data_IF_876253070209
#
_entry.id   IF_876253070209
#
_cell.length_a   1.000
_cell.length_b   1.000
_cell.length_c   1.000
_cell.angle_alpha   90.00
_cell.angle_beta   90.00
_cell.angle_gamma   90.00
#
_symmetry.space_group_name_H-M   'P 1'
#
loop_
_entity.id
_entity.type
_entity.pdbx_description
1 polymer ?
#
# COMPACT_ATOMS: atom_id res chain seq x y z
N UNK A 1 -22.53 9.89 -13.96
CA UNK A 1 -23.85 10.36 -14.26
C UNK A 1 -24.40 11.26 -13.32
N UNK A 2 -24.53 12.78 -13.86
CA UNK A 2 -25.45 13.75 -13.41
C UNK A 2 -27.13 13.73 -13.70
N UNK A 3 -28.17 13.45 -13.00
CA UNK A 3 -29.52 12.75 -12.90
C UNK A 3 -30.57 14.24 -12.00
N UNK A 4 -30.89 15.15 -13.08
CA UNK A 4 -31.65 15.89 -12.62
C UNK A 4 -33.07 15.84 -13.09
N UNK A 5 -34.34 15.41 -12.01
CA UNK A 5 -35.47 15.38 -12.08
C UNK A 5 -36.64 16.54 -11.53
N UNK A 6 -37.43 16.64 -12.75
CA UNK A 6 -38.77 17.64 -11.73
C UNK A 6 -39.71 17.53 -11.07
N UNK A 7 -39.84 16.49 -10.06
CA UNK A 7 -40.26 15.94 -9.16
C UNK A 7 -41.41 16.94 -8.52
N UNK A 8 -41.88 18.17 -9.35
CA UNK A 8 -42.59 18.66 -9.09
C UNK A 8 -43.95 18.65 -9.58
N UNK A 9 -44.97 19.83 -9.80
CA UNK A 9 -46.24 19.77 -10.13
C UNK A 9 -46.46 20.48 -11.26
N UNK A 10 -45.33 21.30 -11.27
CA UNK A 10 -45.04 22.31 -12.64
C UNK A 10 -44.22 22.76 -13.34
N UNK A 11 -44.08 23.28 -14.79
CA UNK A 11 -43.44 23.67 -15.56
C UNK A 11 -41.92 24.08 -14.30
N UNK A 12 -40.73 23.95 -15.12
CA UNK A 12 -39.57 24.84 -14.45
C UNK A 12 -39.25 25.21 -15.94
N UNK A 13 -38.61 26.39 -15.84
CA UNK A 13 -37.67 27.17 -16.77
C UNK A 13 -35.98 27.89 -16.01
N UNK A 14 -35.19 28.32 -16.88
CA UNK A 14 -33.97 28.96 -16.16
C UNK A 14 -33.32 27.86 -15.68
N UNK A 15 -33.23 27.11 -15.75
CA UNK A 15 -32.10 25.80 -15.13
C UNK A 15 -31.31 26.45 -15.24
N UNK A 16 -30.39 26.32 -14.36
CA UNK A 16 -28.97 26.67 -13.68
C UNK A 16 -28.35 26.13 -12.83
N UNK A 17 -27.06 25.20 -13.35
CA UNK A 17 -26.57 24.72 -12.11
C UNK A 17 -24.88 25.12 -12.31
N UNK A 18 -24.14 24.98 -11.29
CA UNK A 18 -22.62 25.29 -11.21
C UNK A 18 -22.30 23.83 -10.26
N UNK A 19 -21.16 23.34 -10.85
CA UNK A 19 -20.28 22.86 -10.25
C UNK A 19 -18.45 22.97 -9.92
N UNK A 20 -17.97 23.15 -8.83
CA UNK A 20 -17.03 23.30 -8.80
C UNK A 20 -16.34 21.79 -8.44
N UNK A 21 -15.18 21.58 -9.19
CA UNK A 21 -14.50 20.32 -8.97
C UNK A 21 -13.68 20.20 -7.64
N UNK A 22 -13.56 18.82 -7.32
CA UNK A 22 -12.96 18.57 -5.60
C UNK A 22 -11.40 19.12 -6.35
N UNK A 23 -10.72 19.83 -5.03
CA UNK A 23 -9.38 20.51 -4.80
C UNK A 23 -9.25 20.90 -3.26
N UNK A 24 -7.84 20.98 -2.94
CA UNK A 24 -7.55 20.91 -1.51
C UNK A 24 -8.00 22.10 -1.37
N UNK A 25 -8.86 22.31 -0.14
CA UNK A 25 -9.21 23.56 0.64
C UNK A 25 -10.72 24.46 -0.26
N UNK A 26 -11.30 22.93 -0.92
CA UNK A 26 -12.57 23.35 -1.48
C UNK A 26 -13.71 23.63 -0.56
N UNK A 27 -14.42 24.66 -1.32
CA UNK A 27 -15.91 24.85 -0.25
C UNK A 27 -17.34 24.44 -1.38
N UNK A 28 -18.31 24.79 -0.26
CA UNK A 28 -19.50 24.56 -0.91
C UNK A 28 -19.90 25.22 -2.28
N UNK A 29 -20.56 25.19 -3.22
CA UNK A 29 -20.90 25.89 -3.85
C UNK A 29 -22.59 27.10 -4.04
N UNK A 30 -22.96 26.97 -3.28
CA UNK A 30 -24.37 28.20 -2.86
C UNK A 30 -23.14 29.10 -1.87
N UNK A 31 -24.46 29.83 -1.82
CA UNK A 31 -23.91 31.42 -0.60
C UNK A 31 -24.48 30.46 0.85
N UNK A 32 -24.94 29.84 0.89
CA UNK A 32 -25.36 28.75 2.20
C UNK A 32 -24.16 28.03 2.60
N UNK A 33 -23.27 27.60 1.53
CA UNK A 33 -22.08 26.66 1.99
C UNK A 33 -20.80 26.95 1.76
N UNK A 34 -21.04 28.25 0.91
CA UNK A 34 -19.15 29.19 0.16
C UNK A 34 -18.67 28.93 1.51
N UNK A 35 -18.40 28.94 2.80
CA UNK A 35 -17.83 29.37 3.72
C UNK A 35 -17.35 27.93 4.40
N UNK A 36 -18.24 26.54 4.20
CA UNK A 36 -18.38 25.02 4.62
C UNK A 36 -17.68 24.40 3.82
N UNK A 37 -16.08 24.00 4.18
CA UNK A 37 -15.02 23.24 3.37
C UNK A 37 -15.72 21.55 3.22
N UNK A 38 -15.75 21.24 2.24
CA UNK A 38 -15.56 20.11 2.06
C UNK A 38 -14.67 19.01 2.27
N UNK A 39 -13.40 19.46 2.60
CA UNK A 39 -12.52 18.56 2.81
C UNK A 39 -12.08 17.11 2.19
N UNK A 40 -11.54 18.27 0.70
CA UNK A 40 -11.49 16.98 -0.57
C UNK A 40 -9.49 16.90 -0.36
N UNK A 41 -9.07 15.81 -0.07
CA UNK A 41 -7.98 15.50 0.05
C UNK A 41 -7.12 15.64 -1.35
N UNK A 42 -7.69 15.30 -2.12
CA UNK A 42 -6.94 15.22 -3.81
C UNK A 42 -8.16 15.92 -4.78
N UNK A 43 -7.49 16.66 -6.10
CA UNK A 43 -8.10 17.44 -7.22
C UNK A 43 -8.37 16.10 -8.48
N UNK A 44 -9.73 16.34 -8.50
CA UNK A 44 -10.12 15.87 -9.97
C UNK A 44 -9.92 16.84 -11.23
N UNK A 45 -10.02 16.45 -12.27
CA UNK A 45 -9.65 16.76 -13.28
C UNK A 45 -10.69 16.23 -14.42
N UNK A 46 -11.69 17.35 -15.46
CA UNK A 46 -12.39 16.97 -16.94
C UNK A 46 -10.94 16.38 -17.43
N UNK A 47 -12.09 15.01 -18.18
CA UNK A 47 -11.24 14.34 -19.41
C UNK A 47 -11.46 15.20 -20.83
N UNK A 48 -12.84 15.34 -20.73
CA UNK A 48 -13.48 16.01 -22.00
C UNK A 48 -14.83 16.59 -21.45
N UNK A 49 -15.75 17.08 -22.52
CA UNK A 49 -16.82 17.51 -22.72
C UNK A 49 -17.55 16.65 -22.43
N UNK A 50 -18.89 18.05 -21.00
CA UNK A 50 -19.89 17.26 -20.75
C UNK A 50 -21.04 17.44 -21.35
N UNK A 51 -21.47 16.39 -21.76
CA UNK A 51 -22.43 15.90 -22.72
C UNK A 51 -23.82 15.37 -22.09
N UNK A 52 -24.86 16.26 -23.04
CA UNK A 52 -26.49 16.06 -22.57
C UNK A 52 -26.92 14.88 -22.87
N UNK A 53 -27.14 13.75 -22.23
CA UNK A 53 -27.41 12.73 -22.91
C UNK A 53 -28.87 12.30 -23.10
N UNK A 54 -29.37 13.03 -22.11
CA UNK A 54 -31.03 12.93 -21.63
C UNK A 54 -31.80 14.02 -21.11
N UNK A 55 -32.72 14.63 -22.41
CA UNK A 55 -33.52 15.99 -21.73
C UNK A 55 -35.12 15.66 -22.40
N UNK A 56 -35.57 16.46 -21.93
CA UNK A 56 -37.46 16.48 -22.01
C UNK A 56 -37.43 16.49 -23.85
N UNK A 57 -38.69 16.04 -24.31
CA UNK A 57 -38.80 15.95 -25.67
C UNK A 57 -40.05 15.83 -25.54
N UNK A 58 -40.51 16.87 -26.61
CA UNK A 58 -42.47 16.48 -27.29
C UNK A 58 -42.48 17.14 -28.26
N UNK A 59 -42.85 16.26 -29.52
CA UNK A 59 -43.28 15.04 -29.63
C UNK A 59 -41.53 14.48 -29.65
N UNK A 60 -41.38 12.64 -29.94
CA UNK A 60 -39.95 12.43 -29.46
C UNK A 60 -39.47 12.67 -30.63
N UNK A 61 -38.22 13.49 -30.15
CA UNK A 61 -37.14 13.83 -31.22
C UNK A 61 -37.25 15.39 -31.36
N UNK A 62 -37.84 16.39 -30.24
CA UNK A 62 -38.16 17.42 -30.53
C UNK A 62 -37.77 18.02 -28.86
N UNK A 63 -36.69 18.43 -28.46
CA UNK A 63 -36.54 18.61 -27.34
C UNK A 63 -37.53 20.25 -27.10
N UNK A 64 -37.93 20.30 -25.55
CA UNK A 64 -38.35 21.34 -24.83
C UNK A 64 -37.25 21.95 -24.50
N UNK A 65 -36.44 21.77 -24.19
CA UNK A 65 -35.35 22.89 -24.18
C UNK A 65 -33.99 23.02 -24.92
N UNK A 66 -33.02 24.05 -24.38
CA UNK A 66 -31.78 24.10 -25.04
C UNK A 66 -30.82 24.47 -23.97
N UNK A 67 -29.42 23.81 -23.88
CA UNK A 67 -28.83 23.68 -22.68
C UNK A 67 -27.43 24.55 -23.42
N UNK A 68 -26.87 25.21 -22.74
CA UNK A 68 -25.62 25.43 -23.12
C UNK A 68 -24.46 24.78 -21.40
N UNK A 69 -23.63 25.00 -21.82
CA UNK A 69 -22.62 24.12 -21.31
C UNK A 69 -21.59 24.86 -20.92
N UNK A 70 -20.63 25.48 -20.22
CA UNK A 70 -19.70 26.56 -20.24
C UNK A 70 -19.02 26.09 -19.44
N UNK A 71 -17.66 25.93 -19.23
CA UNK A 71 -16.67 25.73 -18.53
C UNK A 71 -15.71 26.68 -18.21
N UNK A 72 -15.04 26.84 -16.68
CA UNK A 72 -14.30 27.88 -16.30
C UNK A 72 -12.75 27.40 -16.28
N UNK A 73 -11.96 28.30 -16.73
CA UNK A 73 -10.79 27.71 -16.65
C UNK A 73 -10.08 28.79 -16.07
N UNK A 74 -9.28 27.79 -14.91
CA UNK A 74 -8.65 28.32 -13.54
C UNK A 74 -7.59 28.22 -13.37
N UNK A 75 -6.72 29.04 -13.66
CA UNK A 75 -5.48 29.90 -12.86
C UNK A 75 -4.97 30.74 -12.28
N UNK A 76 -5.46 30.47 -10.54
CA UNK A 76 -5.16 29.90 -10.00
C UNK A 76 -6.14 29.45 -9.33
N UNK A 77 -7.58 30.61 -9.82
CA UNK A 77 -8.97 30.82 -8.97
C UNK A 77 -9.76 29.22 -9.38
N UNK A 78 -9.56 28.74 -8.39
CA UNK A 78 -11.37 27.70 -8.34
C UNK A 78 -12.77 27.97 -7.98
N UNK A 79 -12.68 29.46 -7.53
CA UNK A 79 -14.22 29.52 -7.53
C UNK A 79 -14.48 30.89 -8.41
N UNK A 80 -15.46 30.19 -9.39
CA UNK A 80 -15.85 31.28 -10.20
C UNK A 80 -17.29 31.85 -9.45
N UNK A 81 -17.44 33.39 -9.83
CA UNK A 81 -18.34 34.06 -9.75
C UNK A 81 -19.73 33.34 -9.95
N UNK A 82 -20.77 33.12 -9.28
CA UNK A 82 -22.04 32.41 -9.57
C UNK A 82 -23.32 32.63 -8.58
N UNK A 83 -23.46 34.38 -9.62
CA UNK A 83 -24.90 35.05 -8.55
C UNK A 83 -26.15 34.60 -8.45
N UNK A 84 -26.24 33.49 -9.25
CA UNK A 84 -27.47 32.96 -9.71
C UNK A 84 -27.70 31.96 -8.03
N UNK A 85 -26.43 31.68 -7.72
CA UNK A 85 -26.70 30.40 -6.61
C UNK A 85 -26.63 31.41 -5.18
N UNK A 86 -27.07 32.12 -5.06
CA UNK A 86 -27.58 32.99 -4.07
C UNK A 86 -28.64 32.86 -3.04
N UNK A 87 -28.57 32.84 -1.55
CA UNK A 87 -29.81 32.84 -0.59
C UNK A 87 -30.96 33.40 -1.09
N UNK A 88 -31.18 33.33 -2.31
CA UNK A 88 -32.07 35.09 -2.16
C UNK A 88 -33.61 34.94 -3.28
N UNK A 89 -34.63 34.43 -2.91
CA UNK A 89 -35.45 34.50 -4.08
C UNK A 89 -35.56 35.72 -4.99
N UNK A 90 -35.19 37.00 -4.56
CA UNK A 90 -34.92 38.09 -5.67
C UNK A 90 -33.99 37.99 -6.58
N UNK A 91 -34.39 38.92 -7.51
CA UNK A 91 -34.03 39.05 -9.29
C UNK A 91 -32.41 39.74 -8.59
N UNK A 92 -32.77 40.67 -7.71
CA UNK A 92 -31.30 42.33 -7.92
C UNK A 92 -30.46 42.20 -6.87
N UNK A 93 -30.62 40.77 -5.90
CA UNK A 93 -29.27 39.97 -5.17
C UNK A 93 -28.44 39.03 -5.63
N UNK A 94 -27.21 39.87 -6.20
CA UNK A 94 -26.50 39.32 -7.19
C UNK A 94 -25.65 38.63 -5.53
N UNK A 95 -25.01 37.33 -5.14
CA UNK A 95 -23.86 36.89 -4.35
C UNK A 95 -22.77 36.79 -5.39
N UNK A 96 -21.76 37.06 -4.90
CA UNK A 96 -20.29 36.76 -6.02
C UNK A 96 -20.32 38.02 -7.17
N UNK A 97 -20.25 39.38 -6.65
CA UNK A 97 -20.27 40.16 -8.38
C UNK A 97 -19.08 39.79 -8.70
N UNK A 98 -18.43 39.62 -9.91
CA UNK A 98 -17.46 39.74 -10.86
C UNK A 98 -16.86 38.68 -11.55
N UNK A 99 -16.56 38.92 -12.86
CA UNK A 99 -15.79 38.30 -13.56
C UNK A 99 -16.72 36.75 -14.04
N UNK A 100 -17.63 36.77 -15.32
CA UNK A 100 -17.81 35.48 -16.00
C UNK A 100 -16.88 35.09 -16.78
N UNK A 101 -15.89 34.39 -16.31
CA UNK A 101 -14.88 33.87 -17.09
C UNK A 101 -15.15 32.37 -17.67
N UNK A 102 -16.42 32.01 -17.83
CA UNK A 102 -16.68 30.60 -18.48
C UNK A 102 -16.60 31.09 -19.89
N UNK A 103 -16.04 30.01 -20.63
CA UNK A 103 -16.17 29.72 -21.92
C UNK A 103 -17.13 28.62 -22.73
N UNK A 104 -17.22 28.57 -23.75
CA UNK A 104 -17.68 27.03 -24.39
C UNK A 104 -16.63 26.32 -24.20
N UNK A 105 -16.84 24.90 -25.05
CA UNK A 105 -16.22 23.93 -25.03
C UNK A 105 -14.96 24.16 -26.12
N UNK A 106 -15.46 24.67 -27.45
CA UNK A 106 -13.95 25.33 -28.50
C UNK A 106 -12.94 26.55 -27.50
N UNK A 107 -13.60 26.81 -26.69
CA UNK A 107 -12.78 27.80 -25.53
C UNK A 107 -11.48 26.97 -24.97
N UNK A 108 -11.78 25.78 -24.81
CA UNK A 108 -10.81 24.60 -23.93
C UNK A 108 -9.61 24.29 -24.91
N UNK A 109 -8.66 25.09 -24.64
CA UNK A 109 -7.38 24.86 -24.48
C UNK A 109 -7.04 23.18 -23.80
N UNK A 110 -7.17 22.84 -23.14
CA UNK A 110 -6.56 22.00 -22.15
C UNK A 110 -7.79 21.44 -20.99
N UNK A 111 -7.84 20.56 -20.96
CA UNK A 111 -8.83 20.11 -20.15
C UNK A 111 -8.82 19.91 -18.66
N UNK A 112 -7.19 19.91 -18.39
CA UNK A 112 -6.35 20.02 -16.94
C UNK A 112 -6.67 21.50 -16.38
N UNK A 113 -6.92 22.43 -16.95
CA UNK A 113 -7.20 23.47 -16.39
C UNK A 113 -8.43 24.08 -16.30
N UNK A 114 -9.63 22.96 -16.25
CA UNK A 114 -10.93 23.06 -16.45
C UNK A 114 -11.26 22.73 -14.57
N UNK A 115 -11.63 23.88 -13.85
CA UNK A 115 -11.58 23.90 -12.62
C UNK A 115 -13.42 23.84 -12.09
N UNK A 116 -13.75 24.23 -12.84
CA UNK A 116 -15.27 24.35 -12.35
C UNK A 116 -16.24 24.49 -13.37
N UNK A 117 -17.72 23.86 -14.04
CA UNK A 117 -18.55 23.80 -14.82
C UNK A 117 -19.64 24.57 -14.47
N UNK A 118 -20.42 25.21 -15.69
CA UNK A 118 -22.03 25.64 -16.00
C UNK A 118 -22.78 24.64 -16.67
N UNK A 119 -23.99 24.71 -16.03
CA UNK A 119 -25.36 24.56 -17.17
C UNK A 119 -26.60 25.08 -17.07
N UNK A 120 -26.67 25.98 -17.88
CA UNK A 120 -27.72 27.04 -18.05
C UNK A 120 -28.65 26.60 -19.20
N UNK A 121 -30.12 27.00 -19.24
CA UNK A 121 -31.14 26.87 -20.10
C UNK A 121 -31.34 27.77 -20.44
N UNK A 122 -31.53 28.14 -21.47
CA UNK A 122 -31.34 29.24 -22.39
C UNK A 122 -32.90 29.28 -23.00
N UNK A 123 -33.33 28.33 -23.37
CA UNK A 123 -35.07 28.60 -23.32
C UNK A 123 -35.44 27.33 -23.18
N UNK A 124 -36.96 27.23 -22.96
CA UNK A 124 -37.95 26.04 -23.28
C UNK A 124 -38.12 25.80 -21.80
N UNK A 125 -38.39 24.42 -21.08
CA UNK A 125 -39.29 23.93 -20.13
C UNK A 125 -38.64 23.18 -19.78
N UNK A 126 -38.43 22.61 -18.47
CA UNK A 126 -38.82 21.45 -17.66
C UNK A 126 -39.63 20.75 -17.44
N UNK A 127 -41.03 19.93 -17.79
CA UNK A 127 -42.02 19.61 -17.88
C UNK A 127 -42.33 18.99 -16.36
N UNK A 128 -43.33 19.21 -15.40
CA UNK A 128 -43.25 17.45 -14.44
C UNK A 128 -43.08 16.09 -14.97
N UNK A 129 -41.84 15.17 -14.16
CA UNK A 129 -41.41 14.28 -14.20
C UNK A 129 -40.49 14.38 -15.44
N UNK A 130 -40.29 15.92 -16.08
CA UNK A 130 -39.10 15.51 -16.90
C UNK A 130 -37.71 15.53 -16.63
N UNK A 131 -36.68 14.85 -16.96
CA UNK A 131 -35.47 14.09 -17.09
C UNK A 131 -34.37 15.14 -17.17
N UNK A 132 -33.06 15.52 -16.93
CA UNK A 132 -32.24 15.42 -17.51
C UNK A 132 -31.19 15.05 -17.07
N UNK A 133 -29.78 14.20 -18.26
CA UNK A 133 -28.69 13.32 -17.73
C UNK A 133 -27.56 13.85 -18.49
N UNK A 134 -26.98 13.56 -17.75
CA UNK A 134 -25.48 14.41 -17.94
C UNK A 134 -24.35 13.73 -17.89
N UNK A 135 -23.59 13.39 -18.62
CA UNK A 135 -22.52 12.76 -18.70
C UNK A 135 -21.03 13.41 -18.39
N UNK A 136 -20.54 13.71 -17.01
CA UNK A 136 -19.55 14.05 -16.41
C UNK A 136 -18.08 13.52 -16.42
N UNK A 137 -17.03 13.79 -17.68
CA UNK A 137 -16.09 12.70 -17.95
C UNK A 137 -15.04 13.51 -16.85
N UNK A 138 -14.41 12.58 -15.87
CA UNK A 138 -13.15 13.05 -14.92
C UNK A 138 -12.16 12.22 -14.88
N UNK A 139 -11.36 12.72 -14.25
CA UNK A 139 -10.17 11.57 -13.66
C UNK A 139 -9.79 11.93 -12.66
N UNK A 140 -8.85 11.04 -11.83
CA UNK A 140 -7.93 11.55 -10.30
C UNK A 140 -6.40 11.63 -11.67
N UNK A 141 -5.57 12.72 -11.10
CA UNK A 141 -3.99 12.45 -11.98
C UNK A 141 -3.52 11.41 -11.95
N UNK A 142 -3.14 10.21 -12.47
CA UNK A 142 -1.89 9.63 -11.82
C UNK A 142 -0.37 9.80 -11.97
N UNK A 143 -0.56 11.00 -11.76
CA UNK A 143 0.93 11.35 -11.29
C UNK A 143 1.49 11.73 -9.95
N UNK A 144 2.20 11.02 -9.68
CA UNK A 144 2.91 10.40 -8.78
C UNK A 144 2.66 11.63 -7.61
N UNK A 145 1.93 11.37 -6.38
CA UNK A 145 1.87 12.48 -5.10
C UNK A 145 0.52 13.45 -4.93
N UNK A 146 -0.69 13.41 -5.92
CA UNK A 146 -1.92 14.39 -5.79
C UNK A 146 -2.98 13.54 -5.33
N UNK A 147 -2.89 12.33 -5.35
CA UNK A 147 -4.09 11.58 -5.31
C UNK A 147 -3.18 10.03 -4.57
N UNK A 148 -3.24 9.98 -2.99
CA UNK A 148 -3.17 8.97 -2.47
C UNK A 148 -4.32 7.68 -1.78
N UNK A 149 -4.08 6.45 -1.59
CA UNK A 149 -4.87 5.79 -1.35
C UNK A 149 -5.51 5.93 0.15
N UNK A 150 -7.07 5.51 -0.34
CA UNK A 150 -7.79 6.02 1.46
C UNK A 150 -8.02 7.50 1.05
N UNK A 151 -7.56 8.39 0.21
CA UNK A 151 -8.45 9.50 0.16
C UNK A 151 -9.41 10.02 -0.50
N UNK A 152 -10.24 11.01 0.02
CA UNK A 152 -11.62 11.21 -0.72
C UNK A 152 -11.46 12.59 -0.96
N UNK A 153 -12.40 12.72 -2.77
CA UNK A 153 -11.98 14.17 -3.23
C UNK A 153 -14.14 13.93 -2.68
N UNK A 154 -14.05 15.17 -2.03
CA UNK A 154 -15.78 15.60 -2.04
C UNK A 154 -16.33 16.44 -3.27
N UNK A 155 -17.02 16.01 -3.60
CA UNK A 155 -18.18 16.69 -4.89
C UNK A 155 -19.75 17.26 -4.99
N UNK A 156 -20.00 18.18 -5.13
CA UNK A 156 -21.57 18.59 -4.88
C UNK A 156 -21.28 19.97 -5.81
N UNK A 157 -22.50 20.07 -6.50
CA UNK A 157 -23.48 20.69 -7.09
C UNK A 157 -24.46 21.95 -6.54
N UNK A 158 -24.79 22.74 -7.55
CA UNK A 158 -25.53 24.35 -6.64
C UNK A 158 -26.44 23.89 -7.90
N UNK A 159 -27.57 23.89 -7.74
CA UNK A 159 -28.33 24.27 -8.60
C UNK A 159 -29.65 25.14 -8.27
N UNK A 160 -30.29 25.58 -9.78
CA UNK A 160 -31.55 26.53 -9.19
C UNK A 160 -32.26 26.96 -10.62
N UNK A 161 -33.71 26.65 -10.27
CA UNK A 161 -34.66 27.15 -11.17
C UNK A 161 -35.89 28.25 -10.82
N UNK A 162 -36.57 28.45 -12.30
CA UNK A 162 -37.84 29.20 -11.71
C UNK A 162 -38.85 28.68 -12.25
N UNK A 163 -40.36 28.62 -11.04
CA UNK A 163 -41.34 28.37 -11.52
C UNK A 163 -42.03 29.19 -12.62
N UNK A 164 -42.08 28.51 -14.09
CA UNK A 164 -42.43 29.11 -15.10
C UNK A 164 -43.82 29.76 -14.72
N UNK A 165 -44.97 28.65 -14.61
CA UNK A 165 -46.19 30.00 -14.25
C UNK A 165 -45.84 31.02 -13.66
N UNK A 166 -45.72 30.86 -11.91
CA UNK A 166 -45.52 32.52 -11.29
C UNK A 166 -44.26 33.29 -11.69
N UNK A 167 -43.40 32.71 -12.56
CA UNK A 167 -42.12 33.57 -12.54
C UNK A 167 -40.98 33.84 -11.37
N UNK A 168 -41.50 32.81 -10.38
CA UNK A 168 -41.05 32.74 -8.90
C UNK A 168 -39.23 32.24 -8.77
N UNK A 169 -38.33 32.33 -8.92
CA UNK A 169 -37.09 32.10 -8.56
C UNK A 169 -37.27 31.23 -6.98
N UNK A 170 -36.64 30.66 -7.62
CA UNK A 170 -36.65 29.20 -6.46
C UNK A 170 -35.69 29.31 -5.76
N UNK A 171 -35.06 29.03 -4.70
CA UNK A 171 -34.41 28.73 -3.76
C UNK A 171 -33.17 28.04 -4.39
N UNK A 172 -31.93 28.34 -4.29
CA UNK A 172 -30.98 27.56 -4.21
C UNK A 172 -30.67 26.43 -3.72
N UNK A 173 -30.75 24.96 -4.65
CA UNK A 173 -30.40 23.91 -3.90
C UNK A 173 -28.78 23.24 -4.09
N UNK A 174 -28.51 22.44 -2.98
CA UNK A 174 -27.15 22.25 -3.22
C UNK A 174 -27.41 20.77 -2.79
N UNK A 175 -27.20 19.74 -2.78
CA UNK A 175 -27.15 18.31 -2.27
C UNK A 175 -25.97 18.16 -1.91
N UNK A 176 -26.14 16.61 -0.84
CA UNK A 176 -25.35 16.20 -0.11
C UNK A 176 -24.09 16.18 -0.74
N UNK A 177 -22.64 16.34 -0.19
CA UNK A 177 -21.35 15.99 -0.66
C UNK A 177 -21.65 14.46 -1.41
N UNK A 178 -20.72 14.29 -2.26
CA UNK A 178 -20.70 12.57 -2.20
C UNK A 178 -19.11 12.42 -2.54
N UNK A 179 -18.21 11.18 -1.87
CA UNK A 179 -16.90 10.78 -2.22
C UNK A 179 -16.68 10.35 -3.19
N UNK A 180 -16.06 10.81 -4.65
CA UNK A 180 -14.36 10.40 -5.00
C UNK A 180 -13.51 9.45 -4.22
N UNK A 181 -13.63 8.29 -4.29
CA UNK A 181 -12.55 7.90 -3.49
C UNK A 181 -11.56 7.01 -4.08
N UNK A 182 -10.40 6.91 -3.16
CA UNK A 182 -9.11 5.97 -3.96
C UNK A 182 -9.17 4.75 -3.53
N UNK A 183 -9.27 3.61 -3.66
CA UNK A 183 -9.58 2.39 -2.90
C UNK A 183 -8.22 1.96 -2.35
N UNK A 184 -8.45 2.01 -0.91
CA UNK A 184 -7.40 1.69 0.30
C UNK A 184 -6.47 0.50 -0.10
N UNK A 185 -5.25 0.76 -0.38
CA UNK A 185 -4.14 -0.25 -0.97
C UNK A 185 -2.81 -0.40 0.45
N UNK A 186 -2.26 -1.54 0.47
CA UNK A 186 -1.36 -1.09 0.91
C UNK A 186 0.24 -2.53 0.83
N UNK A 187 0.76 -1.69 1.57
CA UNK A 187 2.43 -3.33 0.71
C UNK A 187 3.13 -3.24 2.24
N UNK A 188 3.91 -4.87 1.61
CA UNK A 188 4.31 -5.38 2.38
C UNK A 188 5.82 -5.59 1.81
N UNK A 189 6.93 -5.51 2.55
CA UNK A 189 8.16 -5.82 2.07
C UNK A 189 9.15 -6.78 3.61
N UNK A 190 10.53 -6.78 3.73
CA UNK A 190 11.55 -6.05 2.84
C UNK A 190 12.85 -6.34 2.52
N UNK A 191 13.40 -7.20 3.61
CA UNK A 191 14.63 -7.78 3.34
C UNK A 191 15.34 -9.12 3.47
N UNK A 192 16.00 -9.90 2.96
CA UNK A 192 16.47 -11.26 3.42
C UNK A 192 18.69 -10.81 3.54
N UNK A 193 18.96 -11.10 4.44
CA UNK A 193 20.44 -10.78 4.78
C UNK A 193 21.13 -11.86 5.31
N UNK A 194 22.81 -11.51 5.40
CA UNK A 194 23.39 -12.55 6.08
C UNK A 194 23.67 -12.06 7.32
N UNK A 195 23.14 -12.76 8.61
CA UNK A 195 23.88 -12.40 9.90
C UNK A 195 24.96 -13.01 9.99
N UNK A 196 25.88 -12.39 9.73
CA UNK A 196 27.73 -12.70 9.92
C UNK A 196 27.95 -12.00 10.57
N UNK A 197 27.41 -10.77 11.37
CA UNK A 197 28.35 -9.67 12.13
C UNK A 197 29.59 -8.91 11.01
N UNK A 198 29.60 -8.98 9.75
CA UNK A 198 30.34 -8.30 8.81
C UNK A 198 31.93 -8.67 9.57
N UNK A 199 32.12 -9.52 10.13
CA UNK A 199 33.45 -9.55 10.87
C UNK A 199 33.89 -9.08 12.25
N UNK A 200 32.62 -8.76 12.92
CA UNK A 200 32.24 -7.95 13.87
C UNK A 200 31.90 -8.98 15.59
N UNK A 201 32.62 -9.59 16.11
CA UNK A 201 31.60 -10.72 16.30
C UNK A 201 30.63 -10.87 17.57
N UNK A 202 30.62 -9.42 17.60
CA UNK A 202 29.36 -8.90 18.64
C UNK A 202 28.20 -8.86 18.05
N UNK A 203 28.18 -8.54 16.41
CA UNK A 203 27.25 -8.31 15.39
C UNK A 203 27.00 -9.83 15.09
N UNK A 204 27.40 -10.63 15.31
CA UNK A 204 27.30 -12.33 14.52
C UNK A 204 26.33 -12.62 15.05
N UNK A 205 24.92 -12.95 14.59
CA UNK A 205 23.92 -14.31 14.62
C UNK A 205 23.11 -13.57 16.30
N UNK A 206 22.71 -12.06 15.59
CA UNK A 206 22.17 -11.02 16.37
C UNK A 206 20.63 -10.85 16.45
N UNK A 207 20.70 -11.11 14.89
CA UNK A 207 18.86 -10.91 14.69
C UNK A 207 18.83 -9.06 14.31
N UNK A 208 19.53 -8.71 14.15
CA UNK A 208 20.14 -7.37 13.80
C UNK A 208 21.10 -6.94 12.59
N UNK A 209 19.98 -6.26 11.56
CA UNK A 209 20.96 -5.96 10.22
C UNK A 209 22.02 -4.69 10.56
N UNK A 210 23.39 -5.10 10.61
CA UNK A 210 24.48 -4.13 10.74
C UNK A 210 25.29 -3.84 9.88
N UNK A 211 25.63 -2.97 9.97
CA UNK A 211 26.31 -2.25 9.18
C UNK A 211 27.98 -3.00 8.46
N UNK A 212 27.67 -3.55 7.00
CA UNK A 212 28.31 -4.07 6.40
C UNK A 212 27.90 -5.81 6.29
N UNK A 213 26.73 -5.68 6.80
CA UNK A 213 26.00 -7.21 6.35
C UNK A 213 25.46 -7.58 5.04
N UNK A 214 25.69 -8.09 4.59
CA UNK A 214 25.16 -8.37 2.73
C UNK A 214 23.95 -8.91 2.87
N UNK A 215 22.69 -8.46 2.25
CA UNK A 215 21.33 -8.99 1.52
C UNK A 215 22.02 -10.23 0.79
N UNK A 216 20.71 -11.15 0.61
CA UNK A 216 20.44 -12.04 0.15
C UNK A 216 20.09 -12.00 -1.11
N UNK A 217 20.43 -12.07 -2.37
CA UNK A 217 19.33 -12.09 -3.63
C UNK A 217 18.96 -13.61 -3.63
N UNK A 218 17.86 -13.65 -4.65
CA UNK A 218 17.38 -15.24 -5.55
C UNK A 218 16.79 -15.97 -4.33
N UNK A 219 16.33 -15.38 -3.22
CA UNK A 219 15.64 -16.31 -2.11
C UNK A 219 14.10 -15.68 -2.56
N UNK A 220 13.45 -17.13 -2.94
CA UNK A 220 12.05 -17.11 -3.04
C UNK A 220 11.48 -16.61 -1.59
N UNK A 221 10.27 -15.13 -1.24
CA UNK A 221 9.56 -15.07 -0.44
C UNK A 221 8.02 -15.00 -0.75
N UNK A 222 7.57 -15.30 0.02
CA UNK A 222 6.07 -16.00 -0.29
C UNK A 222 5.03 -15.27 1.03
N UNK A 223 3.96 -14.31 0.01
CA UNK A 223 2.84 -13.93 0.72
C UNK A 223 1.79 -15.02 0.97
N UNK A 224 1.37 -15.05 1.80
CA UNK A 224 -0.15 -15.59 2.63
C UNK A 224 -1.12 -14.81 3.23
N UNK A 225 -2.38 -14.49 3.09
CA UNK A 225 -3.05 -14.65 3.55
C UNK A 225 -4.16 -15.50 4.13
N UNK A 226 -5.21 -14.80 5.54
CA UNK A 226 -6.58 -15.70 5.79
C UNK A 226 -7.35 -14.47 6.11
N UNK A 227 -8.16 -14.22 5.18
CA UNK A 227 -9.00 -13.50 4.58
C UNK A 227 -10.63 -14.01 5.70
N UNK A 228 -10.52 -15.27 6.22
CA UNK A 228 -11.55 -15.80 6.95
C UNK A 228 -11.38 -15.85 8.78
N UNK A 229 -10.35 -15.27 8.83
CA UNK A 229 -9.45 -15.16 9.81
C UNK A 229 -9.84 -16.79 10.88
N UNK A 230 -9.68 -17.88 10.19
CA UNK A 230 -9.94 -19.25 10.98
C UNK A 230 -8.50 -20.03 10.96
N UNK A 231 -7.48 -19.18 10.75
CA UNK A 231 -5.80 -19.75 10.95
C UNK A 231 -5.34 -20.51 9.62
N UNK A 232 -6.22 -20.36 8.74
CA UNK A 232 -5.94 -21.28 7.14
C UNK A 232 -5.39 -19.89 6.21
N UNK A 233 -4.64 -20.08 6.09
CA UNK A 233 -3.47 -19.08 5.13
C UNK A 233 -3.46 -19.06 3.77
N UNK A 234 -3.84 -18.94 2.63
CA UNK A 234 -3.55 -19.33 1.17
C UNK A 234 -2.66 -18.56 0.79
N UNK A 235 -1.91 -18.90 -0.24
CA UNK A 235 -0.95 -18.41 -1.04
C UNK A 235 -1.41 -16.99 -1.68
N UNK A 236 -1.10 -15.63 -1.27
CA UNK A 236 -1.00 -14.53 -2.58
C UNK A 236 -0.29 -14.20 -3.36
N UNK A 237 0.68 -14.25 -2.90
CA UNK A 237 1.73 -14.04 -4.02
C UNK A 237 3.39 -14.02 -3.80
N UNK A 238 4.15 -14.03 -4.59
CA UNK A 238 5.65 -14.89 -4.94
C UNK A 238 6.37 -14.07 -5.28
N UNK A 239 7.48 -13.47 -4.47
CA UNK A 239 8.59 -12.42 -5.10
C UNK A 239 10.21 -13.67 -4.74
N UNK A 240 10.57 -12.62 -5.57
CA UNK A 240 12.35 -13.45 -5.21
C UNK A 240 13.45 -11.89 -4.80
N UNK A 241 13.92 -12.53 -4.27
CA UNK A 241 14.88 -11.04 -3.21
C UNK A 241 15.91 -10.62 -4.27
N UNK A 242 15.87 -9.16 -4.68
CA UNK A 242 17.15 -8.54 -5.23
C UNK A 242 17.37 -7.24 -4.86
N UNK A 243 18.67 -6.89 -5.40
CA UNK A 243 19.63 -5.75 -4.99
C UNK A 243 19.92 -5.27 -3.41
N UNK A 244 20.31 -6.66 -3.09
CA UNK A 244 21.10 -6.80 -2.00
C UNK A 244 19.82 -6.93 -1.07
N UNK A 245 18.62 -8.43 -1.16
CA UNK A 245 18.00 -9.33 -0.30
C UNK A 245 16.52 -8.46 -0.53
N UNK A 246 16.48 -7.58 -0.95
CA UNK A 246 14.89 -6.43 -0.78
C UNK A 246 14.03 -7.44 -1.55
N UNK A 247 13.10 -7.52 -1.20
CA UNK A 247 10.99 -8.16 -1.97
C UNK A 247 10.07 -7.30 -1.33
N UNK A 248 9.31 -7.22 -2.29
CA UNK A 248 8.08 -6.38 -1.91
C UNK A 248 6.60 -7.28 -2.37
N UNK A 249 5.87 -6.89 -1.69
CA UNK A 249 4.33 -7.02 -2.08
C UNK A 249 3.45 -5.99 -1.91
N UNK A 250 2.98 -5.50 -3.20
CA UNK A 250 1.87 -4.04 -3.44
C UNK A 250 0.12 -4.38 -3.58
N UNK A 251 -0.42 -3.23 -3.68
CA UNK A 251 -2.01 -3.54 -4.02
C UNK A 251 -2.37 -4.75 -3.01
N UNK A 252 -2.05 -4.50 -1.74
CA UNK A 252 -2.65 -5.48 -0.38
C UNK A 252 -3.76 -4.87 0.07
N UNK A 253 -5.39 -5.41 0.40
CA UNK A 253 -5.99 -4.80 0.87
C UNK A 253 -5.80 -4.71 2.48
N UNK A 254 -6.46 -4.16 3.21
CA UNK A 254 -6.84 -4.64 4.96
C UNK A 254 -7.50 -5.08 5.37
N UNK A 255 -8.50 -5.63 4.48
CA UNK A 255 -9.89 -6.08 5.02
C UNK A 255 -10.21 -6.87 3.85
N UNK A 256 -11.61 -7.77 4.61
CA UNK A 256 -12.13 -8.88 3.43
C UNK A 256 -13.62 -8.26 3.73
N UNK A 257 -14.47 -8.28 3.02
CA UNK A 257 -16.35 -8.19 3.33
C UNK A 257 -17.00 -9.45 3.12
N UNK A 258 -17.54 -10.01 3.71
CA UNK A 258 -18.67 -10.84 3.64
C UNK A 258 -20.15 -10.67 3.58
N UNK A 259 -20.72 -11.40 2.71
CA UNK A 259 -22.10 -10.35 2.76
C UNK A 259 -22.90 -11.55 2.57
N UNK A 260 -23.34 -11.80 4.29
CA UNK A 260 -24.44 -12.87 4.61
C UNK A 260 -25.63 -12.21 4.31
N UNK A 261 -26.26 -13.48 3.85
CA UNK A 261 -27.98 -13.09 4.06
C UNK A 261 -29.00 -12.86 5.22
N UNK A 262 -29.53 -12.23 5.25
CA UNK A 262 -30.19 -11.42 4.46
C UNK A 262 -29.39 -9.91 4.26
N UNK A 263 -28.35 -9.64 3.70
CA UNK A 263 -27.71 -8.43 3.84
C UNK A 263 -26.70 -7.96 4.70
N UNK A 264 -26.36 -8.64 5.50
CA UNK A 264 -25.58 -8.37 6.52
C UNK A 264 -24.03 -8.57 6.42
N UNK A 265 -23.71 -7.24 6.48
CA UNK A 265 -21.95 -7.00 5.90
C UNK A 265 -20.79 -7.70 7.13
N UNK A 266 -20.21 -9.15 7.29
CA UNK A 266 -19.14 -8.84 8.00
C UNK A 266 -17.47 -8.77 7.52
N UNK A 267 -17.19 -7.56 8.32
CA UNK A 267 -15.41 -6.94 7.83
C UNK A 267 -14.79 -7.46 8.75
N UNK A 268 -13.71 -7.84 8.17
CA UNK A 268 -12.36 -8.51 9.06
C UNK A 268 -11.49 -8.08 8.64
N UNK A 269 -10.42 -7.68 9.48
CA UNK A 269 -9.01 -7.76 9.49
C UNK A 269 -8.23 -8.76 8.39
N UNK A 270 -7.58 -8.52 7.47
CA UNK A 270 -7.35 -10.14 6.57
C UNK A 270 -5.54 -9.54 7.36
N UNK A 271 -5.50 -11.25 7.92
CA UNK A 271 -4.51 -11.52 8.50
C UNK A 271 -3.24 -11.79 7.42
N UNK A 272 -2.32 -11.35 7.26
CA UNK A 272 -1.03 -11.90 6.26
C UNK A 272 0.10 -12.34 7.27
N UNK A 273 0.89 -13.34 6.51
CA UNK A 273 2.02 -14.03 7.02
C UNK A 273 3.03 -13.93 5.89
N UNK A 274 3.93 -13.75 5.73
CA UNK A 274 5.36 -13.91 4.84
C UNK A 274 6.44 -15.06 5.46
N UNK A 275 6.41 -15.70 4.59
CA UNK A 275 7.00 -17.58 4.52
C UNK A 275 8.36 -17.39 3.46
N UNK A 276 9.63 -17.66 3.77
CA UNK A 276 10.83 -18.29 2.98
C UNK A 276 10.41 -20.02 3.37
N UNK A 277 10.17 -20.18 1.84
CA UNK A 277 9.50 -21.47 1.41
C UNK A 277 10.59 -22.37 2.03
N UNK A 278 9.54 -23.81 2.32
CA UNK A 278 10.86 -25.23 2.35
C UNK A 278 11.43 -25.14 1.51
N UNK A 279 11.77 -25.01 0.44
CA UNK A 279 12.61 -25.88 -0.64
C UNK A 279 13.85 -24.90 -0.66
N UNK A 280 13.59 -23.78 -0.13
CA UNK A 280 14.70 -22.76 0.04
C UNK A 280 15.93 -23.53 0.67
N UNK A 281 15.60 -24.31 1.55
CA UNK A 281 15.81 -25.24 2.49
C UNK A 281 16.67 -26.62 2.13
N UNK A 282 16.79 -26.82 0.92
CA UNK A 282 16.42 -28.81 0.10
C UNK A 282 17.88 -28.34 -0.08
N UNK A 283 18.95 -29.37 0.11
CA UNK A 283 19.89 -29.87 -0.02
C UNK A 283 20.19 -30.39 -1.32
N UNK A 284 18.77 -31.34 -2.01
CA UNK A 284 19.01 -32.21 -2.89
C UNK A 284 18.61 -31.17 -4.18
N UNK A 285 18.43 -29.77 -4.05
CA UNK A 285 18.31 -29.04 -5.50
C UNK A 285 19.87 -29.44 -6.12
N UNK A 286 19.62 -30.00 -7.65
CA UNK A 286 20.65 -30.60 -8.79
C UNK A 286 21.78 -29.75 -8.81
N UNK A 287 21.89 -28.28 -8.70
CA UNK A 287 22.73 -27.33 -8.79
C UNK A 287 23.95 -27.79 -7.69
N UNK A 288 23.84 -27.66 -6.43
CA UNK A 288 24.50 -28.21 -5.44
C UNK A 288 25.82 -27.15 -4.72
N UNK A 289 25.61 -27.41 -3.53
CA UNK A 289 26.41 -26.22 -2.98
C UNK A 289 27.79 -25.74 -2.89
N UNK A 290 27.18 -24.97 -3.66
CA UNK A 290 29.12 -23.96 -3.82
C UNK A 290 29.37 -23.53 -2.86
N UNK A 291 30.50 -24.16 -2.04
CA UNK A 291 31.43 -23.66 -0.86
C UNK A 291 31.75 -21.78 -0.73
N UNK A 292 31.25 -21.21 -1.71
CA UNK A 292 31.52 -19.67 -1.88
C UNK A 292 30.69 -18.94 -2.16
N UNK A 293 29.93 -18.60 -1.19
CA UNK A 293 28.78 -17.50 -1.38
C UNK A 293 29.22 -15.84 -1.97
N UNK A 294 29.45 -16.23 -3.30
CA UNK A 294 29.86 -14.87 -4.35
C UNK A 294 29.50 -15.27 -5.76
N UNK A 295 28.83 -16.65 -6.38
CA UNK A 295 29.09 -16.29 -7.54
C UNK A 295 27.21 -16.93 -7.88
N UNK A 296 26.45 -16.38 -8.45
CA UNK A 296 25.05 -16.19 -9.21
C UNK A 296 24.42 -17.30 -9.62
N UNK A 297 25.05 -18.46 -9.04
CA UNK A 297 24.27 -19.69 -9.27
C UNK A 297 23.91 -20.76 -8.48
N UNK A 298 23.93 -20.05 -6.97
CA UNK A 298 23.48 -21.03 -6.32
C UNK A 298 22.57 -20.91 -5.13
N UNK A 299 20.95 -20.63 -5.44
CA UNK A 299 20.27 -19.63 -4.64
C UNK A 299 19.83 -20.35 -2.75
N UNK A 300 20.09 -21.78 -3.09
CA UNK A 300 19.50 -22.09 -1.79
C UNK A 300 20.44 -21.75 -0.48
N UNK A 301 19.11 -22.01 0.46
CA UNK A 301 19.29 -21.43 2.48
C UNK A 301 20.02 -22.21 2.36
N UNK A 302 20.19 -23.27 1.94
CA UNK A 302 20.94 -24.79 2.19
C UNK A 302 21.87 -24.71 3.16
N UNK A 303 21.79 -25.45 4.87
CA UNK A 303 22.70 -25.27 5.48
C UNK A 303 22.49 -23.83 6.47
N UNK A 304 21.71 -23.01 6.25
CA UNK A 304 21.41 -21.44 7.36
C UNK A 304 20.03 -21.70 8.15
N UNK A 305 20.30 -21.07 8.92
CA UNK A 305 19.37 -20.99 10.14
C UNK A 305 18.65 -19.75 10.37
N UNK A 306 17.54 -19.36 10.51
CA UNK A 306 17.25 -17.92 10.91
C UNK A 306 18.16 -17.68 12.66
N UNK A 307 18.64 -16.40 12.41
CA UNK A 307 19.06 -15.44 13.58
C UNK A 307 18.41 -15.55 14.79
N UNK A 308 17.69 -15.39 14.94
CA UNK A 308 16.00 -16.03 16.30
C UNK A 308 16.57 -17.66 16.77
N UNK A 309 17.45 -18.09 15.64
CA UNK A 309 17.43 -19.34 16.25
C UNK A 309 16.17 -20.52 16.30
N UNK A 310 16.60 -21.93 16.47
CA UNK A 310 15.78 -22.33 16.79
C UNK A 310 14.72 -22.77 18.01
N UNK A 311 14.09 -22.48 18.54
CA UNK A 311 13.60 -21.64 19.73
C UNK A 311 11.85 -21.67 19.14
N UNK A 312 11.18 -22.66 18.96
CA UNK A 312 9.54 -22.29 19.06
C UNK A 312 8.89 -21.42 19.65
N UNK A 313 9.37 -20.68 20.46
CA UNK A 313 9.22 -19.65 21.20
C UNK A 313 8.67 -18.48 20.72
N UNK A 314 7.92 -18.44 19.51
CA UNK A 314 7.08 -17.54 19.07
C UNK A 314 7.42 -16.21 19.50
N UNK A 315 8.57 -15.41 19.55
CA UNK A 315 9.47 -14.10 20.15
C UNK A 315 10.02 -13.43 19.11
N UNK A 316 9.52 -12.97 18.06
CA UNK A 316 10.69 -11.94 17.49
C UNK A 316 11.78 -11.22 18.15
N UNK A 317 12.57 -10.71 17.70
CA UNK A 317 13.34 -9.71 18.22
C UNK A 317 12.73 -8.44 18.48
N UNK A 318 11.67 -8.00 18.64
CA UNK A 318 10.24 -7.42 18.91
C UNK A 318 9.41 -7.23 19.25
N UNK A 319 8.25 -5.89 19.84
CA UNK A 319 7.18 -6.19 19.93
C UNK A 319 7.12 -6.45 18.27
N UNK A 320 5.72 -7.27 17.69
CA UNK A 320 4.96 -7.68 16.66
C UNK A 320 5.20 -6.58 15.53
N UNK A 321 6.12 -6.94 14.85
CA UNK A 321 6.63 -6.30 13.09
C UNK A 321 6.52 -4.94 12.97
N UNK A 322 6.93 -4.41 13.94
CA UNK A 322 7.10 -3.12 14.40
C UNK A 322 8.90 -2.27 14.08
N UNK A 323 9.67 -2.94 14.36
CA UNK A 323 11.03 -2.55 14.36
C UNK A 323 11.57 -3.27 12.95
N UNK A 324 12.05 -2.09 12.21
CA UNK A 324 13.14 -2.60 10.77
C UNK A 324 14.50 -3.11 10.90
N UNK A 325 14.65 -3.95 10.33
CA UNK A 325 16.15 -4.31 10.43
C UNK A 325 16.39 -5.14 11.78
N UNK A 326 15.48 -5.83 11.99
CA UNK A 326 15.65 -6.74 12.97
C UNK A 326 14.49 -8.23 12.51
N UNK A 327 15.29 -9.47 12.26
CA UNK A 327 14.79 -10.55 12.06
C UNK A 327 13.27 -11.21 12.97
N UNK A 328 12.49 -11.54 11.82
CA UNK A 328 11.12 -11.41 12.24
C UNK A 328 10.79 -12.90 12.01
N UNK A 329 11.48 -13.42 11.48
CA UNK A 329 11.40 -15.10 11.16
C UNK A 329 10.97 -16.04 12.51
N UNK A 330 10.08 -17.18 12.30
CA UNK A 330 9.82 -17.74 13.01
C UNK A 330 10.61 -19.35 12.58
N UNK A 331 11.01 -20.05 13.59
CA UNK A 331 11.72 -20.83 12.74
C UNK A 331 10.72 -22.26 13.00
N UNK A 332 11.07 -23.68 12.45
CA UNK A 332 10.46 -24.62 12.76
C UNK A 332 11.10 -25.07 14.29
N UNK A 333 10.43 -25.81 14.39
CA UNK A 333 10.54 -26.64 16.11
C UNK A 333 11.96 -28.07 16.07
N UNK A 334 12.68 -28.44 14.89
CA UNK A 334 13.86 -28.73 14.94
C UNK A 334 14.47 -28.24 13.57
N UNK A 335 16.08 -28.02 13.63
CA UNK A 335 16.70 -27.73 12.16
C UNK A 335 16.56 -28.93 11.16
N UNK A 336 16.16 -29.98 11.65
CA UNK A 336 16.12 -30.88 10.46
C UNK A 336 14.53 -30.50 9.54
N UNK A 337 13.98 -30.06 10.26
CA UNK A 337 12.24 -28.97 9.93
C UNK A 337 12.29 -28.08 8.85
N UNK A 338 13.16 -27.33 8.35
CA UNK A 338 13.17 -26.62 7.35
C UNK A 338 12.80 -27.05 5.99
N UNK A 339 13.90 -28.01 5.66
CA UNK A 339 13.01 -28.83 4.31
C UNK A 339 11.45 -28.97 4.34
N UNK A 340 10.95 -28.99 5.12
CA UNK A 340 9.83 -29.59 5.20
C UNK A 340 8.60 -28.04 5.22
N UNK A 341 9.08 -27.30 6.47
CA UNK A 341 8.21 -26.35 7.43
C UNK A 341 8.50 -24.54 7.09
N UNK A 342 9.92 -24.54 6.41
CA UNK A 342 10.34 -23.20 5.49
C UNK A 342 10.43 -22.22 6.92
N UNK A 343 10.90 -21.38 6.82
CA UNK A 343 10.65 -19.74 7.95
C UNK A 343 9.55 -18.50 7.47
N UNK A 344 9.08 -18.42 8.68
CA UNK A 344 7.76 -17.76 8.38
C UNK A 344 7.68 -16.42 9.25
N UNK A 345 6.98 -15.43 9.44
CA UNK A 345 6.63 -14.21 10.50
C UNK A 345 5.32 -14.84 11.31
N UNK A 346 5.50 -14.00 11.70
CA UNK A 346 3.67 -14.50 12.53
C UNK A 346 2.63 -13.53 12.07
N UNK A 347 1.92 -14.12 11.85
CA UNK A 347 0.07 -12.81 11.20
C UNK A 347 0.28 -12.04 12.14
N UNK A 348 0.04 -11.09 10.85
CA UNK A 348 0.01 -9.54 11.29
C UNK A 348 -1.41 -8.96 10.32
N UNK A 349 -1.80 -7.63 10.66
CA UNK A 349 -2.63 -7.47 9.73
C UNK A 349 -2.31 -5.44 9.93
N UNK A 350 -2.69 -5.37 8.19
CA UNK A 350 -2.35 -4.06 7.98
C UNK A 350 -3.76 -2.56 8.56
N UNK A 351 -2.94 -2.12 8.47
CA UNK A 351 -3.87 -1.35 8.81
C UNK A 351 -3.54 0.89 8.54
N UNK A 352 -4.65 1.27 8.61
CA UNK A 352 -4.02 2.77 7.64
C UNK A 352 -3.50 3.79 8.63
N UNK A 353 -2.95 4.24 8.15
CA UNK A 353 -1.93 5.10 9.19
C UNK A 353 -1.71 4.93 10.51
N UNK A 354 -1.07 3.15 10.44
CA UNK A 354 -0.72 2.55 11.66
C UNK A 354 0.76 1.66 10.99
N UNK A 355 1.29 1.25 10.30
CA UNK A 355 2.42 0.79 10.08
C UNK A 355 3.68 1.72 11.09
N UNK A 356 4.33 1.44 10.62
CA UNK A 356 5.78 1.77 11.28
C UNK A 356 6.18 2.78 10.35
N UNK A 357 7.18 3.79 11.18
CA UNK A 357 7.43 4.97 10.17
C UNK A 357 8.98 5.06 9.97
N UNK A 358 9.48 5.46 8.85
CA UNK A 358 10.83 5.98 9.12
C UNK A 358 11.97 4.44 9.05
N UNK A 359 11.34 3.64 8.68
CA UNK A 359 11.59 2.27 8.18
C UNK A 359 13.06 2.91 7.07
N UNK A 360 14.43 2.86 7.82
CA UNK A 360 15.31 3.22 6.76
C UNK A 360 16.09 1.97 6.46
N UNK A 361 15.75 2.24 4.98
CA UNK A 361 16.82 1.67 4.15
C UNK A 361 18.49 1.95 5.05
N UNK A 362 19.22 0.83 5.68
CA UNK A 362 20.46 1.46 6.96
C UNK A 362 21.46 1.90 5.56
N UNK A 363 21.29 2.99 5.49
CA UNK A 363 22.76 3.59 5.10
C UNK A 363 23.07 4.28 3.93
N UNK A 364 22.21 5.55 3.59
CA UNK A 364 23.78 6.93 3.30
C UNK A 364 23.78 7.09 1.44
N UNK A 365 22.54 7.43 1.42
CA UNK A 365 22.50 8.39 0.01
C UNK A 365 23.01 7.33 -0.92
N UNK A 366 22.68 6.14 -0.82
CA UNK A 366 22.11 5.09 -2.40
C UNK A 366 21.40 6.06 -3.08
N UNK A 367 21.64 6.62 -4.10
CA UNK A 367 20.93 6.87 -5.22
C UNK A 367 20.71 5.16 -5.99
N UNK A 368 19.99 4.40 -5.52
CA UNK A 368 19.64 3.16 -5.95
C UNK A 368 18.84 3.73 -6.84
N UNK A 369 19.70 3.67 -8.24
CA UNK A 369 18.69 4.35 -9.32
C UNK A 369 17.63 3.58 -9.74
N UNK A 370 17.30 2.57 -9.11
CA UNK A 370 16.67 1.23 -9.59
C UNK A 370 16.14 0.25 -8.13
N UNK A 371 15.36 0.78 -7.47
CA UNK A 371 14.45 -0.32 -6.49
C UNK A 371 14.18 -1.60 -7.02
N UNK A 372 13.55 -2.07 -6.60
CA UNK A 372 12.68 -3.43 -7.12
C UNK A 372 11.66 -2.58 -8.19
N UNK A 373 11.32 -2.95 -9.76
CA UNK A 373 10.97 -2.18 -10.15
C UNK A 373 9.34 -1.83 -9.61
N UNK A 374 8.88 -2.52 -8.31
CA UNK A 374 7.60 -2.32 -7.84
C UNK A 374 7.46 -1.53 -6.50
N UNK A 375 8.54 -1.13 -5.84
CA UNK A 375 9.01 -0.45 -4.66
C UNK A 375 8.32 1.17 -5.28
N UNK A 376 8.38 1.91 -6.07
CA UNK A 376 8.26 3.01 -6.56
C UNK A 376 9.29 3.54 -6.36
N UNK A 377 9.57 4.99 -7.01
CA UNK A 377 10.03 6.17 -6.63
C UNK A 377 10.72 6.67 -5.40
N UNK A 378 10.14 6.16 -4.51
CA UNK A 378 10.54 6.45 -3.06
C UNK A 378 10.28 5.18 -1.95
N UNK A 379 10.29 3.94 -2.18
CA UNK A 379 9.90 3.03 -1.57
C UNK A 379 8.40 3.22 -0.98
N UNK A 380 7.33 3.47 -1.74
CA UNK A 380 5.93 4.17 -1.40
C UNK A 380 4.96 2.84 -2.26
N UNK A 381 5.41 1.50 -2.77
CA UNK A 381 4.65 0.58 -3.25
C UNK A 381 4.46 1.07 -4.80
N UNK A 382 3.75 0.33 -5.40
CA UNK A 382 3.12 0.32 -6.74
C UNK A 382 2.16 1.62 -6.91
N UNK A 383 1.15 1.57 -6.16
CA UNK A 383 0.43 2.90 -6.01
C UNK A 383 0.56 3.98 -4.74
N UNK A 384 1.64 4.41 -4.77
CA UNK A 384 2.26 5.40 -3.95
C UNK A 384 1.33 5.53 -2.37
N UNK A 385 1.40 4.04 -2.04
CA UNK A 385 1.19 3.97 -0.59
C UNK A 385 2.03 4.90 0.11
N UNK A 386 1.35 5.57 1.46
CA UNK A 386 2.10 6.40 2.39
C UNK A 386 2.89 5.74 3.04
N UNK A 387 3.85 5.81 3.64
CA UNK A 387 5.09 4.97 4.68
C UNK A 387 3.86 4.62 5.93
N UNK A 388 3.01 5.37 6.68
CA UNK A 388 2.34 4.55 7.44
C UNK A 388 1.59 3.65 6.82
N UNK A 389 1.06 3.49 5.77
CA UNK A 389 0.68 2.66 4.73
C UNK A 389 0.83 1.10 4.52
N UNK A 390 2.44 1.35 4.49
CA UNK A 390 3.28 0.04 3.57
C UNK A 390 4.54 -0.37 5.16
N UNK A 391 3.92 -2.03 5.69
CA UNK A 391 4.61 -2.30 6.45
C UNK A 391 6.51 -3.00 6.00
N UNK A 392 7.39 -2.05 6.10
CA UNK A 392 8.56 -2.44 5.86
C UNK A 392 9.43 -3.05 6.89
N UNK A 393 8.51 -3.86 7.60
CA UNK A 393 9.39 -4.46 8.82
C UNK A 393 9.65 -5.75 9.05
N UNK A 394 9.06 -6.41 8.01
CA UNK A 394 8.97 -8.04 8.00
C UNK A 394 10.39 -8.38 7.26
N UNK A 395 11.51 -8.61 8.14
CA UNK A 395 12.70 -9.05 7.76
C UNK A 395 13.12 -10.37 8.13
N UNK A 396 13.96 -11.04 7.45
CA UNK A 396 14.20 -12.51 7.42
C UNK A 396 16.17 -12.55 7.59
N UNK A 397 16.45 -12.74 8.75
CA UNK A 397 18.40 -12.62 9.03
C UNK A 397 18.58 -14.18 9.12
N UNK A 398 19.32 -14.86 8.36
CA UNK A 398 20.01 -15.98 8.27
C UNK A 398 21.81 -16.06 8.42
N UNK A 399 22.26 -17.18 9.34
CA UNK A 399 23.45 -17.56 9.40
C UNK A 399 23.79 -18.87 9.12
N UNK A 400 24.76 -19.38 8.40
CA UNK A 400 25.44 -20.74 9.15
C UNK A 400 25.74 -21.53 10.22
N UNK A 401 25.39 -22.27 11.04
CA UNK A 401 25.74 -23.06 12.05
C UNK A 401 26.75 -23.14 11.89
N UNK A 402 28.01 -23.48 13.14
CA UNK A 402 29.29 -24.21 13.18
C UNK A 402 29.20 -25.40 14.04
N UNK A 403 29.84 -26.33 13.02
CA UNK A 403 29.86 -27.24 14.39
C UNK A 403 31.67 -27.74 14.70
N UNK A 404 31.54 -28.58 16.05
CA UNK A 404 33.05 -28.92 17.21
C UNK A 404 32.52 -30.11 16.78
N UNK A 405 33.51 -30.83 16.80
CA UNK A 405 34.00 -32.42 17.27
C UNK A 405 34.95 -32.59 16.90
N UNK A 406 35.49 -34.17 17.28
CA UNK A 406 35.88 -35.33 16.57
C UNK A 406 36.72 -36.25 17.71
N UNK A 407 37.57 -36.84 16.95
CA UNK A 407 37.85 -38.16 18.11
C UNK A 407 38.75 -37.93 19.06
N UNK A 408 38.13 -38.78 20.18
CA UNK A 408 38.99 -38.90 21.12
C UNK A 408 39.94 -40.25 21.32
N UNK A 409 41.11 -40.11 21.22
CA UNK A 409 42.04 -41.61 20.79
C UNK A 409 43.10 -41.94 21.76
N UNK A 410 43.91 -43.12 21.77
CA UNK A 410 45.02 -43.20 22.38
C UNK A 410 46.14 -43.12 21.97
N UNK A 411 47.00 -42.11 22.52
CA UNK A 411 48.04 -41.90 22.02
C UNK A 411 49.53 -42.78 21.96
N UNK A 412 49.09 -44.07 21.06
CA UNK A 412 49.82 -45.12 21.84
C UNK A 412 50.23 -45.83 20.46
N UNK A 413 50.34 -44.97 19.44
CA UNK A 413 51.34 -45.12 17.59
C UNK A 413 52.86 -45.95 18.32
N UNK A 414 53.14 -46.69 17.74
CA UNK A 414 54.44 -47.56 17.34
C UNK A 414 55.86 -46.65 17.17
N UNK A 415 57.04 -46.76 18.05
CA UNK A 415 58.30 -46.07 18.22
C UNK A 415 58.40 -44.39 17.88
N UNK A 416 58.52 -43.75 17.06
CA UNK A 416 58.47 -42.38 17.05
C UNK A 416 57.34 -42.07 17.02
N UNK A 417 55.83 -42.34 17.09
CA UNK A 417 54.65 -41.96 16.83
C UNK A 417 54.20 -42.26 18.34
N UNK A 418 54.93 -42.88 19.24
CA UNK A 418 53.77 -43.10 20.56
C UNK A 418 54.40 -41.55 21.22
N UNK A 419 53.59 -41.31 22.22
CA UNK A 419 53.24 -39.71 22.82
C UNK A 419 53.76 -38.81 21.61
N UNK A 420 53.34 -38.66 21.07
CA UNK A 420 53.28 -37.57 19.60
C UNK A 420 52.38 -36.14 20.23
N UNK A 421 50.98 -36.08 20.35
CA UNK A 421 50.37 -35.27 20.24
C UNK A 421 49.58 -35.31 19.10
N UNK A 422 49.97 -36.38 17.97
CA UNK A 422 49.10 -36.17 16.70
C UNK A 422 48.36 -37.94 16.79
N UNK A 423 47.28 -37.82 15.93
CA UNK A 423 46.49 -39.11 15.44
C UNK A 423 47.47 -39.55 13.91
N UNK A 424 47.73 -40.69 14.69
CA UNK A 424 48.61 -41.67 14.06
C UNK A 424 47.37 -43.06 13.25
N UNK A 425 48.08 -43.09 12.45
CA UNK A 425 47.34 -44.45 11.67
C UNK A 425 46.43 -46.03 12.89
N UNK A 426 47.54 -46.46 13.30
CA UNK A 426 47.01 -47.24 14.23
C UNK A 426 47.23 -47.06 15.55
N UNK A 427 46.22 -45.43 15.71
CA UNK A 427 45.80 -45.48 16.98
C UNK A 427 44.52 -45.63 17.08
N UNK A 428 44.01 -46.09 18.29
CA UNK A 428 42.13 -46.44 18.37
C UNK A 428 41.51 -45.24 19.24
N UNK A 429 40.39 -45.30 18.99
CA UNK A 429 39.54 -44.47 19.51
C UNK A 429 39.22 -45.06 21.22
N UNK A 430 39.20 -43.76 21.69
CA UNK A 430 38.23 -43.92 23.06
C UNK A 430 36.95 -43.86 22.96
N UNK A 431 35.83 -45.34 23.60
CA UNK A 431 34.55 -45.23 23.43
C UNK A 431 34.18 -44.99 24.88
N UNK A 432 33.24 -44.26 24.79
CA UNK A 432 31.93 -43.67 26.28
C UNK A 432 33.10 -42.47 26.80
N UNK A 433 33.78 -41.77 25.80
CA UNK A 433 34.62 -40.97 27.10
C UNK A 433 33.05 -39.82 26.80
N UNK A 434 33.15 -39.24 27.78
CA UNK A 434 32.22 -37.99 28.13
C UNK A 434 32.76 -36.88 27.43
N UNK A 435 32.66 -36.20 26.87
CA UNK A 435 33.04 -34.63 26.06
C UNK A 435 31.81 -33.78 26.80
N UNK A 436 32.18 -32.47 27.66
CA UNK A 436 31.30 -31.51 27.47
C UNK A 436 31.81 -30.00 26.69
N UNK A 437 30.63 -29.52 26.10
CA UNK A 437 31.15 -28.25 25.37
C UNK A 437 30.92 -27.35 27.14
N UNK A 438 31.16 -26.02 27.05
CA UNK A 438 31.13 -25.21 27.59
C UNK A 438 31.69 -23.79 26.72
N UNK A 439 30.68 -22.72 27.06
CA UNK A 439 30.31 -21.75 26.64
C UNK A 439 31.35 -20.71 27.27
N UNK A 440 32.15 -19.53 26.65
CA UNK A 440 32.62 -18.67 27.23
C UNK A 440 32.13 -17.48 26.81
N UNK A 441 31.11 -16.98 27.37
CA UNK A 441 30.18 -15.58 26.71
C UNK A 441 30.30 -14.20 27.04
N UNK A 442 31.83 -14.30 27.53
CA UNK A 442 32.24 -12.80 28.28
C UNK A 442 33.73 -12.68 27.41
N UNK A 443 33.86 -14.03 27.20
CA UNK A 443 35.69 -13.89 26.42
C UNK A 443 36.89 -13.61 27.33
N UNK A 444 36.90 -14.25 28.58
CA UNK A 444 38.09 -14.29 29.53
C UNK A 444 38.50 -15.17 29.49
N UNK A 445 38.29 -16.33 29.03
CA UNK A 445 38.72 -17.83 29.10
C UNK A 445 38.71 -18.43 30.24
N UNK A 446 37.72 -17.98 30.80
CA UNK A 446 36.66 -19.08 31.86
C UNK A 446 35.34 -19.06 31.12
N UNK A 447 35.61 -20.15 31.76
CA UNK A 447 33.71 -20.80 31.14
C UNK A 447 32.86 -20.34 31.84
N UNK A 448 31.81 -20.17 31.21
CA UNK A 448 30.58 -19.74 31.86
C UNK A 448 29.11 -20.72 31.99
N UNK A 449 29.07 -21.08 33.16
CA UNK A 449 27.49 -22.26 33.32
C UNK A 449 27.98 -23.28 33.70
N UNK A 450 27.13 -24.07 33.08
CA UNK A 450 27.43 -25.84 33.69
C UNK A 450 27.41 -26.54 32.28
N UNK A 451 27.90 -27.48 31.69
CA UNK A 451 27.87 -28.28 30.43
C UNK A 451 26.45 -28.64 30.15
#
# INVERSE_FOLDING_TARGET
MLRIQNTGLVNVNAYILYDILPHLGDTGVSQATAGQLRDSQFRTFLTGPIVLEEQPEDPPGTPLGNFVIEYYIGTPAYNPARPEMSNSSDIVTNWSGGGTNFVLEAGVTDWNLVTAFRIRQDTGIIPPGGTLVFSVPMRIDDTAGEAETGEIAWNNFAQRFTNQPSGRRLLTAEPRKVGIIVDEKFSIGNRVWLDNGAGTPANANNGVLDAGEVGLDDVTVQLFSDEAVDGVFQLVATDVTRDGGYYFFGNLESQAVDVIPPDTEVVRFIEYQVRIPAFEFDETDPDGPDDVLNTADDPTLANFISSTGSTPTNTPIGPANDLDSTDTGIDPAAIAAYPTDGVRSQPFTLQRDSEALGETNVILGGTDPSPPTNEGPFGRGENFEEDPDSDLTVDFGFFRPMSLGNRVWLDTGAGGNFNNGVQDADEDGILGVTVQLFRDDNGDGVPDGAP
#
